data_IF_745977917802
#
_entry.id   IF_745977917802
#
_cell.length_a   1.000
_cell.length_b   1.000
_cell.length_c   1.000
_cell.angle_alpha   90.00
_cell.angle_beta   90.00
_cell.angle_gamma   90.00
#
_symmetry.space_group_name_H-M   'P 1'
#
loop_
_entity.id
_entity.type
_entity.pdbx_description
1 polymer ?
#
# COMPACT_ATOMS: atom_id res chain seq x y z
N UNK A 1 0.34 8.34 -6.74
CA UNK A 1 0.95 9.44 -6.86
C UNK A 1 2.81 9.73 -6.74
N UNK A 2 3.17 8.71 -5.82
CA UNK A 2 4.74 8.68 -5.81
C UNK A 2 5.33 8.57 -7.35
N UNK A 3 4.92 7.78 -7.78
CA UNK A 3 5.60 7.72 -9.90
C UNK A 3 5.20 8.66 -10.55
N UNK A 4 3.91 9.54 -10.18
CA UNK A 4 3.64 10.25 -10.96
C UNK A 4 4.77 12.00 -10.61
N UNK A 5 5.32 12.07 -9.71
CA UNK A 5 5.88 12.80 -8.93
C UNK A 5 7.32 12.86 -9.62
N UNK A 6 7.61 11.59 -9.00
CA UNK A 6 8.81 10.78 -9.92
C UNK A 6 9.44 11.42 -11.50
N UNK A 7 8.33 11.39 -12.32
CA UNK A 7 7.99 11.05 -13.44
C UNK A 7 8.36 12.38 -14.11
N UNK A 8 7.39 13.08 -13.60
CA UNK A 8 7.60 14.55 -13.83
C UNK A 8 8.88 15.40 -13.69
N UNK A 9 9.19 14.88 -12.07
CA UNK A 9 10.59 15.59 -11.23
C UNK A 9 11.81 15.21 -12.61
N UNK A 10 12.08 13.91 -13.34
CA UNK A 10 12.50 13.46 -14.32
C UNK A 10 12.02 14.40 -15.57
N UNK A 11 11.23 14.76 -15.90
CA UNK A 11 10.82 15.18 -17.20
C UNK A 11 11.52 16.95 -16.79
N UNK A 12 11.20 17.17 -15.61
CA UNK A 12 11.36 18.86 -15.23
C UNK A 12 13.60 18.80 -15.33
N UNK A 13 13.59 17.87 -14.73
CA UNK A 13 15.46 17.78 -15.20
C UNK A 13 16.06 17.78 -16.28
N UNK A 14 15.71 17.13 -17.05
CA UNK A 14 15.65 16.50 -18.78
C UNK A 14 15.67 18.39 -19.56
N UNK A 15 14.35 19.32 -19.03
CA UNK A 15 13.97 20.18 -19.90
C UNK A 15 15.29 21.23 -18.78
N UNK A 16 15.10 21.10 -18.08
CA UNK A 16 16.48 22.25 -17.50
C UNK A 16 18.04 22.14 -17.39
N UNK A 17 18.24 20.69 -18.07
CA UNK A 17 19.26 20.61 -18.57
C UNK A 17 19.67 20.73 -19.70
N UNK A 18 18.63 20.53 -20.87
CA UNK A 18 18.38 21.07 -22.06
C UNK A 18 18.66 22.53 -22.11
N UNK A 19 17.82 23.26 -21.61
CA UNK A 19 17.67 24.53 -21.35
C UNK A 19 19.25 25.19 -20.92
N UNK A 20 19.97 24.30 -20.30
CA UNK A 20 21.50 24.96 -19.73
C UNK A 20 22.56 24.95 -20.74
N UNK A 21 22.41 23.71 -21.86
CA UNK A 21 23.35 23.50 -22.73
C UNK A 21 22.80 24.43 -23.74
N UNK A 22 21.26 24.67 -24.55
CA UNK A 22 20.67 25.39 -25.31
C UNK A 22 20.95 27.02 -25.03
N UNK A 23 21.50 27.52 -23.67
CA UNK A 23 21.78 29.03 -23.58
C UNK A 23 22.19 29.49 -22.52
N UNK A 24 23.10 28.84 -21.21
CA UNK A 24 23.03 29.41 -20.12
C UNK A 24 22.14 29.40 -18.99
N UNK A 25 22.51 28.82 -18.04
CA UNK A 25 22.01 28.99 -16.84
C UNK A 25 20.90 30.05 -16.71
N UNK A 26 20.83 31.27 -17.23
CA UNK A 26 19.94 32.29 -16.92
C UNK A 26 19.26 32.31 -17.58
N UNK A 27 18.86 31.82 -18.86
CA UNK A 27 17.54 31.39 -19.63
C UNK A 27 16.83 31.31 -18.34
N UNK A 28 15.43 31.89 -18.65
CA UNK A 28 14.43 31.79 -17.89
C UNK A 28 13.62 30.44 -18.73
N UNK A 29 12.93 29.70 -17.66
CA UNK A 29 12.24 28.25 -17.55
C UNK A 29 11.03 28.92 -19.02
N UNK A 30 11.19 27.66 -19.90
CA UNK A 30 10.02 27.84 -20.89
C UNK A 30 8.89 26.90 -20.49
N UNK A 31 7.89 27.77 -20.88
CA UNK A 31 6.57 27.68 -20.31
C UNK A 31 6.40 26.16 -20.52
N UNK A 32 7.01 25.26 -21.24
CA UNK A 32 6.73 23.78 -20.95
C UNK A 32 7.60 23.32 -19.13
N UNK A 33 8.89 23.72 -19.29
CA UNK A 33 8.97 23.61 -17.52
C UNK A 33 8.26 24.47 -16.54
N UNK A 34 7.71 25.53 -16.98
CA UNK A 34 6.81 26.07 -16.03
C UNK A 34 5.31 25.40 -15.59
N UNK A 35 4.79 24.49 -16.87
CA UNK A 35 4.21 23.87 -16.42
C UNK A 35 4.29 22.22 -15.52
N UNK A 36 5.30 21.70 -15.95
CA UNK A 36 5.94 21.15 -14.96
C UNK A 36 5.86 21.04 -13.89
N UNK A 37 6.55 22.27 -13.56
CA UNK A 37 6.77 22.88 -12.48
C UNK A 37 5.68 22.83 -11.52
N UNK A 38 4.30 23.44 -11.78
CA UNK A 38 3.12 23.47 -11.28
C UNK A 38 2.50 22.00 -11.22
N UNK A 39 2.67 21.43 -12.30
CA UNK A 39 1.54 20.17 -12.39
C UNK A 39 2.40 19.62 -11.46
N UNK A 40 3.99 19.15 -10.71
CA UNK A 40 4.66 18.92 -9.61
C UNK A 40 4.10 19.19 -8.42
N UNK A 41 3.87 20.47 -7.94
CA UNK A 41 3.32 21.60 -7.31
C UNK A 41 1.51 20.97 -6.81
N UNK A 42 0.97 20.90 -7.69
CA UNK A 42 -0.60 20.42 -7.42
C UNK A 42 -0.33 18.94 -7.25
N UNK A 43 0.95 17.80 -7.73
CA UNK A 43 0.55 16.68 -7.26
C UNK A 43 1.34 16.56 -5.86
N UNK A 44 2.03 16.79 -5.19
CA UNK A 44 2.61 17.48 -3.89
C UNK A 44 1.43 17.56 -3.36
N UNK A 45 0.55 18.59 -3.56
CA UNK A 45 -0.13 19.21 -2.87
C UNK A 45 -1.79 18.24 -2.57
N UNK A 46 -1.74 18.06 -3.74
CA UNK A 46 -2.54 16.10 -3.25
C UNK A 46 -2.05 14.98 -2.31
N UNK A 47 -0.78 14.84 -2.72
CA UNK A 47 -0.36 13.82 -1.92
C UNK A 47 -0.51 14.17 -0.28
N UNK A 48 -0.14 15.27 -0.08
CA UNK A 48 -0.09 15.81 1.10
C UNK A 48 -1.87 16.42 1.96
N UNK A 49 -2.62 16.99 0.91
CA UNK A 49 -4.05 16.49 1.51
C UNK A 49 -4.17 15.29 1.88
N UNK A 50 -3.96 13.85 1.00
CA UNK A 50 -4.30 12.34 1.37
C UNK A 50 -3.72 11.88 2.26
N UNK A 51 -2.81 12.97 2.75
CA UNK A 51 -1.50 12.27 3.99
C UNK A 51 -2.52 13.36 5.01
N UNK A 52 -3.22 14.20 5.44
CA UNK A 52 -3.47 15.06 6.32
C UNK A 52 -5.07 13.90 6.32
N UNK A 53 -5.64 13.95 5.58
CA UNK A 53 -7.19 12.73 5.76
C UNK A 53 -6.30 11.81 6.53
N UNK A 54 -5.61 10.83 5.78
CA UNK A 54 -5.21 9.71 6.73
C UNK A 54 -5.00 9.77 7.99
N UNK A 55 -3.99 11.17 8.20
CA UNK A 55 -3.76 11.31 9.55
C UNK A 55 -5.23 11.79 10.44
N UNK A 56 -6.15 11.54 9.86
CA UNK A 56 -7.51 11.69 10.58
C UNK A 56 -7.87 10.58 11.19
N UNK A 57 -8.51 10.52 12.67
CA UNK A 57 -9.24 9.30 13.18
C UNK A 57 -10.13 8.92 12.02
N UNK A 58 -10.21 7.72 11.19
CA UNK A 58 -11.10 7.10 10.40
C UNK A 58 -12.50 6.78 11.35
N UNK A 59 -13.53 6.83 11.26
CA UNK A 59 -14.65 6.75 11.30
C UNK A 59 -15.09 5.12 11.80
N UNK A 60 -15.15 5.06 13.01
CA UNK A 60 -15.39 3.60 13.65
C UNK A 60 -16.45 2.73 13.02
N UNK A 61 -16.29 1.48 13.05
CA UNK A 61 -17.28 0.22 12.47
C UNK A 61 -18.33 0.63 12.87
N UNK A 62 -18.80 1.26 14.21
CA UNK A 62 -20.06 1.81 14.52
C UNK A 62 -20.65 2.50 14.22
N UNK A 63 -19.45 4.29 13.41
CA UNK A 63 -20.12 5.12 12.75
C UNK A 63 -20.59 4.53 11.23
N UNK A 64 -19.78 3.85 10.78
CA UNK A 64 -20.12 3.21 9.39
C UNK A 64 -21.00 2.24 8.94
N UNK A 65 -21.86 2.09 10.63
CA UNK A 65 -22.87 1.07 10.56
C UNK A 65 -23.67 2.51 10.88
N UNK A 66 -23.28 3.06 9.69
CA UNK A 66 -25.24 3.64 9.24
C UNK A 66 -26.32 2.41 9.21
N UNK A 67 -27.14 2.19 10.05
CA UNK A 67 -27.48 0.82 10.09
C UNK A 67 -28.83 1.66 8.75
N UNK A 68 -28.78 1.43 7.64
CA UNK A 68 -29.39 1.55 6.65
C UNK A 68 -30.51 0.12 7.34
N UNK A 69 -31.34 0.80 8.03
CA UNK A 69 -32.40 -0.31 8.66
C UNK A 69 -33.04 -0.56 7.09
N UNK A 70 -33.19 -1.96 6.64
CA UNK A 70 -34.08 -2.56 6.09
C UNK A 70 -35.44 -1.97 6.91
N UNK A 71 -35.97 -1.03 6.20
CA UNK A 71 -37.48 -1.81 7.11
C UNK A 71 -37.70 -2.61 6.53
N UNK A 72 -38.50 -3.10 7.47
CA UNK A 72 -39.73 -4.47 7.34
C UNK A 72 -38.58 -5.68 7.50
N UNK A 73 -38.76 -6.41 8.28
CA UNK A 73 -38.76 -7.39 9.14
C UNK A 73 -40.15 -8.33 8.12
N UNK A 74 -40.20 -8.89 7.01
CA UNK A 74 -41.81 -9.64 6.87
C UNK A 74 -41.56 -10.71 8.02
N UNK A 75 -42.22 -10.65 8.96
CA UNK A 75 -43.19 -12.54 9.11
C UNK A 75 -42.98 -13.40 8.84
N UNK A 76 -41.89 -14.56 8.81
CA UNK A 76 -41.88 -15.82 8.48
C UNK A 76 -41.88 -16.60 9.78
N UNK A 77 -42.87 -17.45 10.11
CA UNK A 77 -41.77 -18.63 11.01
C UNK A 77 -41.95 -19.73 10.83
N UNK A 78 -40.93 -20.17 11.24
CA UNK A 78 -40.76 -21.72 11.49
C UNK A 78 -39.32 -22.21 10.22
N UNK A 79 -38.53 -22.76 10.35
CA UNK A 79 -38.47 -23.92 11.33
C UNK A 79 -36.94 -24.29 12.16
N UNK A 80 -36.87 -24.81 13.82
CA UNK A 80 -35.65 -25.71 13.91
C UNK A 80 -35.74 -26.97 13.46
N UNK A 81 -34.00 -26.94 12.36
CA UNK A 81 -34.27 -28.20 12.52
C UNK A 81 -32.24 -28.75 13.27
N UNK A 82 -32.72 -28.92 14.48
CA UNK A 82 -31.78 -29.71 15.11
C UNK A 82 -30.97 -31.08 14.31
N UNK A 83 -29.57 -31.47 15.21
CA UNK A 83 -28.91 -32.27 14.94
C UNK A 83 -27.97 -32.32 13.81
N UNK A 84 -26.80 -32.84 13.72
CA UNK A 84 -26.16 -33.92 13.83
C UNK A 84 -24.48 -33.25 14.24
N UNK A 85 -23.81 -34.51 15.18
CA UNK A 85 -22.63 -34.80 15.11
C UNK A 85 -21.47 -34.37 15.18
N UNK A 86 -21.47 -34.80 17.01
CA UNK A 86 -19.69 -34.13 17.43
C UNK A 86 -18.32 -35.14 16.79
N UNK A 87 -18.20 -34.72 15.75
CA UNK A 87 -16.80 -34.95 15.03
C UNK A 87 -16.07 -34.41 15.91
N UNK A 88 -15.13 -35.29 16.49
CA UNK A 88 -14.21 -35.35 16.72
C UNK A 88 -13.06 -34.11 16.01
N UNK A 89 -13.06 -33.49 16.48
CA UNK A 89 -12.18 -31.91 15.79
C UNK A 89 -10.84 -32.62 16.27
N UNK A 90 -9.82 -33.00 15.07
CA UNK A 90 -8.44 -33.02 15.69
C UNK A 90 -7.39 -31.64 15.89
N UNK A 91 -7.35 -31.21 17.09
CA UNK A 91 -6.74 -30.18 17.30
C UNK A 91 -6.22 -29.50 16.43
N UNK A 92 -6.63 -28.13 16.25
CA UNK A 92 -5.87 -27.16 15.25
C UNK A 92 -4.59 -27.10 15.13
N UNK A 93 -3.32 -27.65 14.48
CA UNK A 93 -2.11 -27.43 14.63
C UNK A 93 -1.98 -25.76 14.98
N UNK A 94 -1.28 -25.06 15.81
CA UNK A 94 -0.97 -23.41 16.50
C UNK A 94 -0.59 -23.42 14.70
N UNK A 95 -1.49 -22.51 14.57
CA UNK A 95 -0.58 -21.39 13.50
C UNK A 95 0.52 -20.58 13.85
N UNK A 96 1.80 -20.87 13.30
CA UNK A 96 2.79 -20.09 13.59
C UNK A 96 2.47 -18.27 13.15
N UNK A 97 3.39 -17.60 14.25
CA UNK A 97 2.84 -15.99 14.27
C UNK A 97 3.68 -15.31 12.89
N UNK A 98 3.39 -13.99 13.15
CA UNK A 98 4.73 -13.60 11.95
C UNK A 98 6.29 -13.51 12.58
N UNK A 99 5.92 -13.36 13.02
CA UNK A 99 7.38 -13.15 14.22
C UNK A 99 8.52 -14.47 14.01
N UNK A 100 7.68 -15.68 14.26
CA UNK A 100 8.36 -17.33 13.82
C UNK A 100 8.29 -17.43 12.46
N UNK A 101 7.50 -16.70 11.63
CA UNK A 101 7.74 -17.41 9.91
C UNK A 101 8.96 -16.21 9.74
N UNK A 102 8.93 -15.46 10.65
CA UNK A 102 10.22 -14.39 9.91
C UNK A 102 11.41 -14.62 11.07
N UNK A 103 11.67 -14.95 11.85
CA UNK A 103 12.37 -16.17 12.38
C UNK A 103 13.25 -17.15 11.69
N UNK A 104 12.07 -18.04 11.35
CA UNK A 104 12.79 -19.63 10.69
C UNK A 104 13.14 -19.31 9.39
N UNK A 105 12.57 -17.99 8.98
CA UNK A 105 13.26 -17.75 7.14
C UNK A 105 14.64 -17.12 7.20
N UNK A 106 15.23 -16.07 8.62
CA UNK A 106 16.59 -15.68 9.15
C UNK A 106 17.35 -17.28 9.20
N UNK A 107 17.11 -18.08 9.73
CA UNK A 107 17.54 -19.39 9.81
C UNK A 107 17.82 -19.78 8.98
N UNK A 108 16.97 -20.19 8.14
CA UNK A 108 17.52 -20.40 6.81
C UNK A 108 18.16 -20.29 5.75
N UNK A 109 18.04 -18.86 5.68
CA UNK A 109 18.82 -18.00 5.21
C UNK A 109 20.99 -18.06 5.90
N UNK A 110 20.65 -17.44 7.03
CA UNK A 110 22.00 -18.09 7.48
C UNK A 110 22.65 -19.38 7.96
N UNK A 111 21.60 -20.36 7.59
CA UNK A 111 22.12 -21.99 7.44
C UNK A 111 22.75 -22.14 6.01
N UNK A 112 21.53 -21.24 5.00
CA UNK A 112 22.58 -21.28 3.44
C UNK A 112 23.84 -20.41 3.26
N UNK A 113 23.90 -19.98 4.23
CA UNK A 113 25.63 -19.31 4.27
C UNK A 113 26.42 -19.87 4.55
N UNK A 114 26.26 -20.95 5.87
CA UNK A 114 27.22 -21.45 6.67
C UNK A 114 27.55 -22.52 5.88
N UNK A 115 26.30 -23.14 5.17
CA UNK A 115 26.32 -24.25 3.80
C UNK A 115 28.19 -24.13 2.90
N UNK A 116 28.95 -25.27 3.23
CA UNK A 116 30.25 -24.85 2.78
C UNK A 116 29.79 -25.32 1.00
N UNK A 117 30.34 -24.26 0.38
CA UNK A 117 29.59 -24.02 -0.97
C UNK A 117 31.35 -25.51 -1.21
N UNK A 118 30.72 -26.33 -2.25
CA UNK A 118 31.66 -27.57 -2.72
C UNK A 118 31.92 -26.61 -4.12
N UNK A 119 33.69 -26.52 -3.55
CA UNK A 119 34.47 -26.33 -5.42
C UNK A 119 34.03 -26.86 -6.19
N UNK A 120 33.76 -26.50 -7.37
CA UNK A 120 33.67 -26.85 -8.72
C UNK A 120 34.94 -27.49 -8.99
N UNK A 121 35.11 -28.53 -9.74
CA UNK A 121 36.24 -29.26 -10.30
C UNK A 121 36.60 -28.61 -11.71
#
# INVERSE_FOLDING_TARGET
MTKKISANGQALHRAMMSRMEQGGADKEPSEAEAALIEERRLLKEERDKRKAQALLPRPSALDRLVRTHHPQAKDKPKATKEAKGDHETKKPKARKTRSEKHAEKAAALEAARRSPKKPAK
#
